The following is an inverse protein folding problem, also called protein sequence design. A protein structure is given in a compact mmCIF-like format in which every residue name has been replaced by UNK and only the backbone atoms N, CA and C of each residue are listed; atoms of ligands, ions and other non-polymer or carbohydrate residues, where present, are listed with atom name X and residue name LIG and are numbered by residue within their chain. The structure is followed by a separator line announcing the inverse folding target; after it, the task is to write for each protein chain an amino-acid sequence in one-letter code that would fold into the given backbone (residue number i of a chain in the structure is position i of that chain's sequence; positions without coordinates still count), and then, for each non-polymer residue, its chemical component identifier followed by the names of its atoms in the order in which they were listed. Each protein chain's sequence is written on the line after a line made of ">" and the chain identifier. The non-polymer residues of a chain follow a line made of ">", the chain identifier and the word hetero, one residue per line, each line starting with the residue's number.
data_IF_595743901035
#
_entry.id   IF_595743901035
#
_cell.length_a   1.000
_cell.length_b   1.000
_cell.length_c   1.000
_cell.angle_alpha   90.00
_cell.angle_beta   90.00
_cell.angle_gamma   90.00
#
_symmetry.space_group_name_H-M   'P 1'
#
loop_
_entity.id
_entity.type
_entity.pdbx_description
1 polymer ?
#
# COMPACT_ATOMS: atom_id res chain seq x y z
N UNK A 1 7.23 18.09 -13.65
CA UNK A 1 8.05 18.46 -12.07
C UNK A 1 7.69 17.90 -10.92
N UNK A 2 8.13 17.53 -9.35
CA UNK A 2 7.27 17.36 -8.64
C UNK A 2 6.28 18.23 -7.93
N UNK A 3 5.26 17.64 -7.66
CA UNK A 3 4.25 18.68 -6.86
C UNK A 3 4.90 19.23 -5.29
N UNK A 4 4.47 20.02 -4.47
CA UNK A 4 4.82 20.89 -3.32
C UNK A 4 4.66 20.26 -2.45
N UNK A 5 3.36 19.49 -2.44
CA UNK A 5 3.19 18.00 -1.47
C UNK A 5 4.05 16.64 -1.76
N UNK A 6 4.85 16.87 -2.76
CA UNK A 6 5.65 15.69 -3.00
C UNK A 6 6.98 15.64 -2.45
N UNK A 7 7.52 17.47 -2.53
CA UNK A 7 8.48 17.55 -2.17
C UNK A 7 8.76 18.02 -0.62
N UNK A 8 7.28 18.16 -0.10
CA UNK A 8 7.15 17.89 1.20
C UNK A 8 7.52 16.64 2.12
N UNK A 9 6.89 15.77 1.22
CA UNK A 9 6.88 14.19 1.78
C UNK A 9 8.51 13.77 1.85
N UNK A 10 9.09 14.21 0.54
CA UNK A 10 10.24 13.57 0.31
C UNK A 10 10.99 14.39 1.29
N UNK A 11 11.24 15.61 1.72
CA UNK A 11 12.35 16.25 2.37
C UNK A 11 11.81 15.67 4.37
N UNK A 12 10.29 15.39 4.54
CA UNK A 12 9.88 15.60 5.56
C UNK A 12 8.92 14.10 5.85
N UNK A 13 9.40 12.99 5.74
CA UNK A 13 8.87 11.61 6.13
C UNK A 13 8.33 11.16 7.02
N UNK A 14 7.17 10.61 6.87
CA UNK A 14 6.51 10.02 7.62
C UNK A 14 7.12 8.83 8.95
N UNK A 15 7.64 9.32 10.17
CA UNK A 15 8.48 8.28 11.15
C UNK A 15 7.61 6.68 11.26
N UNK A 16 7.82 6.22 10.18
CA UNK A 16 7.36 4.67 10.35
C UNK A 16 8.48 3.55 10.15
N UNK A 17 7.99 2.57 10.56
CA UNK A 17 8.72 1.09 10.52
C UNK A 17 8.17 0.23 9.22
N UNK A 18 7.38 1.07 8.51
CA UNK A 18 7.17 0.55 7.40
C UNK A 18 7.84 0.30 6.04
N UNK A 19 8.07 -0.87 5.55
CA UNK A 19 8.69 -1.36 4.36
C UNK A 19 8.23 -2.25 3.03
N UNK A 20 6.85 -1.75 3.51
CA UNK A 20 6.19 -2.95 1.85
C UNK A 20 4.58 -2.16 2.10
N UNK A 21 4.44 -1.92 0.80
CA UNK A 21 2.73 -1.79 0.44
C UNK A 21 2.40 -2.25 -0.68
N UNK A 22 0.66 -2.46 -0.28
CA UNK A 22 0.12 -3.09 -1.35
C UNK A 22 -1.70 -2.44 -1.33
N UNK A 23 -1.98 -2.49 -2.37
CA UNK A 23 -3.30 -1.71 -2.84
C UNK A 23 -4.33 -2.60 -1.72
N UNK A 24 -5.43 -2.16 -0.73
CA UNK A 24 -6.31 -2.71 -0.39
C UNK A 24 -7.31 -3.10 -1.26
N UNK A 25 -7.73 -2.89 -2.42
CA UNK A 25 -8.38 -3.34 -2.86
C UNK A 25 -9.49 -1.90 -3.23
N UNK A 26 -9.73 -1.13 -2.13
CA UNK A 26 -10.88 0.20 -2.00
C UNK A 26 -10.53 1.39 -2.55
N UNK A 27 -9.22 1.54 -2.89
CA UNK A 27 -8.59 2.73 -3.32
C UNK A 27 -7.85 3.14 -2.61
N UNK A 28 -7.27 2.19 -1.61
CA UNK A 28 -6.00 2.88 -0.61
C UNK A 28 -4.97 1.48 -0.72
N UNK A 29 -4.19 2.18 0.15
CA UNK A 29 -2.52 0.69 0.66
C UNK A 29 -3.03 0.28 2.17
N UNK A 30 -2.30 -1.11 2.25
CA UNK A 30 -2.22 -1.34 2.98
C UNK A 30 -0.79 -1.52 2.86
N UNK A 31 0.21 -1.01 4.57
CA UNK A 31 1.37 -0.47 5.03
C UNK A 31 1.88 -2.02 5.62
N UNK A 32 2.89 -2.65 5.73
CA UNK A 32 3.22 -3.61 6.34
C UNK A 32 4.35 -3.45 6.85
N UNK A 33 5.50 -3.67 8.05
CA UNK A 33 6.50 -4.04 8.53
C UNK A 33 7.30 -5.02 8.59
N UNK A 34 7.61 -6.04 7.53
CA UNK A 34 7.46 -7.33 7.26
C UNK A 34 6.95 -7.97 6.31
N UNK A 35 7.93 -9.01 5.57
CA UNK A 35 7.50 -9.95 4.29
C UNK A 35 6.24 -10.87 4.44
N UNK A 36 6.51 -11.26 5.66
CA UNK A 36 5.30 -12.12 6.15
C UNK A 36 3.68 -11.37 5.82
N UNK A 37 3.97 -10.42 6.41
CA UNK A 37 2.54 -9.85 6.78
C UNK A 37 1.99 -8.99 5.38
N UNK A 38 3.22 -8.45 4.38
CA UNK A 38 3.08 -8.36 3.03
C UNK A 38 2.13 -9.09 2.47
N UNK A 39 3.01 -10.55 3.17
CA UNK A 39 2.29 -11.96 1.56
C UNK A 39 0.92 -12.25 2.57
N UNK A 40 0.49 -11.82 3.15
CA UNK A 40 -0.98 -11.95 3.78
C UNK A 40 -1.75 -10.79 3.26
N UNK A 41 -1.28 -9.64 3.33
CA UNK A 41 -2.08 -8.03 2.60
C UNK A 41 -2.62 -8.45 1.08
N UNK A 42 -1.32 -8.99 0.58
CA UNK A 42 -1.15 -9.14 -0.99
C UNK A 42 -2.26 -10.43 -1.57
N UNK A 43 -2.60 -11.76 -0.81
CA UNK A 43 -3.76 -13.04 -0.97
C UNK A 43 -4.89 -11.68 -0.53
N UNK A 44 -5.41 -10.80 0.72
CA UNK A 44 -6.63 -10.03 0.61
C UNK A 44 -6.50 -9.29 -0.59
N UNK A 45 -5.61 -8.58 -1.27
CA UNK A 45 -5.91 -7.85 -1.93
C UNK A 45 -6.49 -8.95 -3.30
N UNK A 46 -5.96 -9.98 -3.75
CA UNK A 46 -5.98 -10.61 -4.70
C UNK A 46 -7.02 -11.19 -4.55
N UNK A 47 -7.73 -11.80 -3.42
CA UNK A 47 -8.96 -12.38 -2.82
C UNK A 47 -10.14 -11.17 -3.31
N UNK A 48 -9.95 -9.94 -3.13
CA UNK A 48 -11.33 -8.47 -3.39
C UNK A 48 -11.05 -8.60 -5.21
N UNK A 49 -9.50 -8.67 -5.84
CA UNK A 49 -9.90 -8.40 -6.94
C UNK A 49 -10.55 -9.09 -7.61
N UNK A 50 -10.28 -10.40 -7.01
CA UNK A 50 -11.13 -11.65 -8.13
C UNK A 50 -12.50 -11.50 -8.11
N UNK A 51 -12.99 -11.20 -6.75
CA UNK A 51 -14.48 -11.02 -6.79
C UNK A 51 -14.97 -10.22 -7.13
N UNK A 52 -14.34 -8.32 -7.28
CA UNK A 52 -14.71 -7.79 -8.20
C UNK A 52 -14.34 -7.78 -10.31
N UNK A 53 -13.30 -8.66 -10.42
CA UNK A 53 -13.60 -9.36 -11.66
C UNK A 53 -14.15 -10.00 -12.19
N UNK A 54 -15.13 -11.33 -10.99
CA UNK A 54 -16.09 -12.02 -11.50
C UNK A 54 -17.48 -11.98 -11.69
N UNK A 55 -17.77 -10.58 -11.39
CA UNK A 55 -19.02 -9.74 -11.16
C UNK A 55 -19.54 -8.50 -12.61
#
# INVERSE_FOLDING_TARGET
>A
MPGEASLKAAAHPAKTPYLYFVADGKGGHTFNTNLASHNRSVQDYLKVLKEKNGQ
#
